data_IF_006850521335
#
_entry.id   IF_006850521335
#
_cell.length_a   1.000
_cell.length_b   1.000
_cell.length_c   1.000
_cell.angle_alpha   90.00
_cell.angle_beta   90.00
_cell.angle_gamma   90.00
#
_symmetry.space_group_name_H-M   'P 1'
#
loop_
_entity.id
_entity.type
_entity.pdbx_description
1 polymer ?
#
# COMPACT_ATOMS: atom_id res chain seq x y z
N UNK A 1 43.63 -8.66 -8.12
CA UNK A 1 44.53 -9.70 -7.63
C UNK A 1 43.40 -10.86 -7.82
N UNK A 2 42.81 -11.04 -6.78
CA UNK A 2 41.28 -11.76 -6.63
C UNK A 2 39.72 -10.70 -6.05
N UNK A 3 38.86 -11.81 -5.59
CA UNK A 3 37.66 -11.06 -5.69
C UNK A 3 37.93 -10.05 -4.19
N UNK A 4 38.33 -10.38 -3.50
CA UNK A 4 38.62 -9.82 -1.63
C UNK A 4 39.36 -8.13 -2.14
N UNK A 5 40.66 -8.75 -2.69
CA UNK A 5 41.07 -7.25 -3.17
C UNK A 5 39.74 -6.36 -4.00
N UNK A 6 39.34 -6.57 -4.74
CA UNK A 6 38.77 -5.66 -6.38
C UNK A 6 37.44 -5.29 -4.29
N UNK A 7 37.05 -6.14 -3.79
CA UNK A 7 36.08 -4.98 -2.96
C UNK A 7 37.30 -4.27 -2.23
N UNK A 8 38.13 -4.19 -1.76
CA UNK A 8 38.47 -3.45 -1.13
C UNK A 8 38.79 -2.26 -2.28
N UNK A 9 38.99 -2.47 -3.26
CA UNK A 9 39.07 -1.26 -3.94
C UNK A 9 37.99 -0.73 -4.40
N UNK A 10 36.89 -1.13 -4.51
CA UNK A 10 35.53 -0.70 -4.51
C UNK A 10 35.32 0.12 -3.19
N UNK A 11 35.83 0.12 -1.97
CA UNK A 11 35.19 0.68 -0.70
C UNK A 11 36.56 1.53 -0.73
N UNK A 12 37.41 1.38 -1.15
CA UNK A 12 38.21 2.78 -1.29
C UNK A 12 38.07 4.20 -2.59
N UNK A 13 36.85 3.72 -3.23
CA UNK A 13 36.14 4.53 -4.47
C UNK A 13 35.01 5.15 -3.83
N UNK A 14 34.16 4.28 -3.08
CA UNK A 14 33.40 4.65 -2.47
C UNK A 14 33.37 5.98 -1.37
N UNK A 15 34.89 5.67 -0.77
CA UNK A 15 35.37 6.50 0.37
C UNK A 15 35.48 8.17 -0.35
N UNK A 16 35.96 7.76 -1.40
CA UNK A 16 36.47 9.68 -2.34
C UNK A 16 35.62 9.92 -2.92
N UNK A 17 34.00 9.34 -2.78
CA UNK A 17 32.47 10.49 -3.18
C UNK A 17 32.29 11.85 -2.92
N UNK A 18 32.91 12.11 -2.31
CA UNK A 18 32.89 13.66 -1.77
C UNK A 18 31.29 13.75 -1.62
N UNK A 19 30.02 12.96 -0.98
CA UNK A 19 29.15 13.11 -1.22
C UNK A 19 28.49 12.65 0.50
N UNK A 20 27.63 13.81 0.69
CA UNK A 20 27.10 13.93 2.35
C UNK A 20 25.26 14.05 2.25
N UNK A 21 24.68 13.39 2.56
CA UNK A 21 23.44 12.98 2.68
C UNK A 21 22.62 14.22 3.72
N UNK A 22 21.99 15.38 2.83
CA UNK A 22 21.51 15.95 3.57
C UNK A 22 20.07 16.15 3.85
N UNK A 23 19.58 16.11 5.49
CA UNK A 23 18.10 15.78 5.51
C UNK A 23 17.45 16.94 6.18
N UNK A 24 16.73 17.44 5.14
CA UNK A 24 15.88 18.68 5.63
C UNK A 24 14.33 18.27 5.90
N UNK A 25 14.90 17.41 7.02
CA UNK A 25 13.19 17.72 7.97
C UNK A 25 13.17 17.30 9.05
N UNK A 26 12.61 17.39 9.83
CA UNK A 26 12.05 17.46 12.09
C UNK A 26 12.17 16.00 11.92
N UNK A 27 13.74 15.20 12.06
CA UNK A 27 13.95 14.02 12.43
C UNK A 27 14.13 14.02 13.58
N UNK A 28 13.33 13.04 14.70
CA UNK A 28 13.44 12.99 16.27
C UNK A 28 14.38 11.82 16.59
N UNK A 29 14.82 11.75 17.79
CA UNK A 29 15.05 10.32 18.33
C UNK A 29 14.05 9.21 18.27
N UNK A 30 14.60 8.04 17.59
CA UNK A 30 13.95 6.69 17.50
C UNK A 30 13.32 6.58 18.83
N UNK A 31 11.86 6.29 18.97
CA UNK A 31 11.04 5.51 19.91
C UNK A 31 10.54 4.22 19.61
N UNK A 32 10.72 2.89 20.18
CA UNK A 32 10.23 2.04 20.14
C UNK A 32 8.83 1.93 20.04
N UNK A 33 8.05 1.34 19.37
CA UNK A 33 6.67 0.80 19.47
C UNK A 33 6.41 0.40 20.69
N UNK A 34 4.84 1.01 21.81
CA UNK A 34 4.68 0.33 22.71
C UNK A 34 4.27 -1.11 22.55
N UNK A 35 4.19 -1.33 21.47
CA UNK A 35 4.08 -3.19 21.26
C UNK A 35 4.56 -3.90 20.48
N UNK A 36 5.13 -5.23 20.81
CA UNK A 36 5.95 -5.79 19.92
C UNK A 36 5.79 -6.23 18.35
N UNK A 37 6.97 -6.19 17.31
CA UNK A 37 6.03 -5.91 15.94
C UNK A 37 5.88 -7.13 15.83
N UNK A 38 5.94 -8.42 16.70
CA UNK A 38 5.55 -10.03 16.40
C UNK A 38 4.55 -10.15 16.54
N UNK A 39 3.83 -9.25 17.41
CA UNK A 39 2.25 -9.35 17.46
C UNK A 39 1.50 -9.48 16.01
N UNK A 40 2.21 -8.92 15.41
CA UNK A 40 1.38 -8.42 13.89
C UNK A 40 1.04 -9.79 13.24
N UNK A 41 1.63 -11.07 13.15
CA UNK A 41 1.19 -12.17 13.38
C UNK A 41 -0.21 -12.27 13.73
N UNK A 42 -0.80 -12.19 15.08
CA UNK A 42 -1.81 -12.43 15.12
C UNK A 42 -3.00 -11.60 15.00
N UNK A 43 -2.40 -10.49 14.68
CA UNK A 43 -3.33 -8.71 14.31
C UNK A 43 -3.96 -9.35 12.90
N UNK A 44 -3.43 -9.64 12.25
CA UNK A 44 -3.51 -10.05 10.68
C UNK A 44 -4.79 -11.26 10.56
N UNK A 45 -5.68 -11.32 9.39
CA UNK A 45 -6.36 -12.97 9.64
C UNK A 45 -5.53 -13.53 8.63
N UNK A 46 -5.41 -14.88 8.74
CA UNK A 46 -5.35 -15.68 7.41
C UNK A 46 -6.39 -15.48 5.79
N UNK A 47 -7.28 -14.90 6.40
CA UNK A 47 -8.18 -14.66 5.30
C UNK A 47 -8.33 -12.91 4.79
N UNK A 48 -7.56 -12.70 4.01
CA UNK A 48 -7.59 -11.49 2.95
C UNK A 48 -9.19 -10.96 3.02
N UNK A 49 -10.45 -11.64 3.16
CA UNK A 49 -11.39 -10.61 3.36
C UNK A 49 -12.16 -10.66 4.63
N UNK A 50 -11.55 -11.44 5.78
CA UNK A 50 -11.78 -11.34 7.30
C UNK A 50 -11.43 -9.74 7.69
N UNK A 51 -12.77 -8.76 7.85
CA UNK A 51 -12.50 -7.34 8.59
C UNK A 51 -11.26 -7.84 9.61
N UNK A 52 -10.28 -6.28 9.69
CA UNK A 52 -9.61 -6.52 11.32
C UNK A 52 -9.54 -5.01 10.97
N UNK A 53 -8.94 -4.53 11.99
CA UNK A 53 -8.80 -2.01 12.62
C UNK A 53 -7.32 -2.83 12.32
N UNK A 54 -6.89 -1.93 11.19
CA UNK A 54 -5.90 -1.29 10.72
C UNK A 54 -5.03 -0.58 11.83
N UNK A 55 -5.68 0.02 13.11
CA UNK A 55 -5.03 0.77 13.65
C UNK A 55 -3.99 0.00 14.39
N UNK A 56 -4.42 -1.46 14.92
CA UNK A 56 -3.47 -2.50 15.45
C UNK A 56 -2.24 -3.14 15.01
N UNK A 57 -2.10 -2.71 13.48
CA UNK A 57 -0.86 -2.67 12.41
C UNK A 57 -0.48 -1.58 12.41
N UNK A 58 -0.71 -0.13 12.40
CA UNK A 58 0.03 1.33 12.79
C UNK A 58 0.48 1.14 14.04
N UNK A 59 -0.47 0.13 15.25
CA UNK A 59 0.14 1.02 16.18
C UNK A 59 1.37 -0.03 16.69
N UNK A 60 1.90 -0.73 15.97
CA UNK A 60 3.06 -1.33 16.13
C UNK A 60 4.14 -1.63 15.27
N UNK A 61 3.50 -0.28 14.45
CA UNK A 61 5.05 -0.11 13.34
C UNK A 61 5.40 1.57 13.55
N UNK A 62 4.77 2.39 14.22
CA UNK A 62 5.30 3.97 14.47
C UNK A 62 5.62 4.06 15.86
N UNK A 63 6.60 4.92 16.10
CA UNK A 63 7.52 5.28 17.38
C UNK A 63 6.34 5.51 18.45
N UNK A 64 6.79 4.80 19.35
CA UNK A 64 5.90 5.21 20.78
C UNK A 64 4.36 4.99 20.08
N UNK A 65 4.01 4.06 19.42
CA UNK A 65 2.28 3.94 19.14
C UNK A 65 1.70 4.85 19.05
N UNK A 66 2.18 6.56 18.95
CA UNK A 66 1.95 7.62 18.43
C UNK A 66 1.19 7.69 16.92
N UNK A 67 0.13 7.92 17.11
CA UNK A 67 -0.82 8.10 15.88
C UNK A 67 -1.44 9.30 15.75
N UNK A 68 -1.45 10.41 14.82
CA UNK A 68 -2.24 11.34 14.79
C UNK A 68 -3.64 11.14 14.06
N UNK A 69 -4.28 10.69 13.96
CA UNK A 69 -5.62 10.49 12.94
C UNK A 69 -6.16 11.93 12.33
N UNK A 70 -5.79 12.36 11.05
CA UNK A 70 -6.66 12.88 10.31
C UNK A 70 -8.01 12.39 9.92
N UNK A 71 -9.20 13.31 9.84
CA UNK A 71 -10.67 13.26 9.61
C UNK A 71 -10.84 11.79 10.14
N UNK A 72 -10.97 11.59 11.22
CA UNK A 72 -10.56 10.36 12.10
C UNK A 72 -12.95 9.99 12.43
N UNK A 73 -13.27 11.10 11.93
CA UNK A 73 -14.76 10.49 12.02
C UNK A 73 -15.18 10.52 10.43
N UNK A 74 -14.75 10.76 9.13
CA UNK A 74 -14.77 10.86 8.21
C UNK A 74 -15.00 9.53 7.55
N UNK A 75 -14.96 9.06 6.58
CA UNK A 75 -14.65 8.51 5.20
C UNK A 75 -14.07 7.24 6.07
N UNK A 76 -13.95 6.60 6.70
CA UNK A 76 -13.69 6.01 8.02
C UNK A 76 -12.71 4.28 7.39
N UNK A 77 -13.20 3.98 6.30
CA UNK A 77 -12.88 3.09 5.19
C UNK A 77 -11.78 3.28 5.08
N UNK A 78 -10.71 4.06 4.74
CA UNK A 78 -9.93 5.03 4.55
C UNK A 78 -8.78 5.38 6.19
N UNK A 79 -7.91 5.26 6.67
CA UNK A 79 -7.33 6.00 7.62
C UNK A 79 -6.30 6.42 7.22
N UNK A 80 -6.55 7.38 8.06
CA UNK A 80 -5.22 8.95 7.21
C UNK A 80 -4.52 9.35 8.87
N UNK A 81 -3.55 9.34 8.38
CA UNK A 81 -2.56 9.98 9.85
C UNK A 81 -1.31 10.50 9.89
N UNK A 82 -0.62 11.40 10.87
CA UNK A 82 0.19 11.36 10.99
C UNK A 82 1.40 10.98 11.81
N UNK A 83 2.63 10.16 11.73
CA UNK A 83 3.40 9.84 12.55
C UNK A 83 5.20 9.76 12.66
N UNK A 84 5.89 8.80 13.64
CA UNK A 84 6.83 8.42 12.85
C UNK A 84 7.27 7.50 13.13
N UNK A 85 8.42 7.01 12.11
CA UNK A 85 9.00 5.25 12.07
C UNK A 85 10.68 5.72 11.99
N UNK A 86 11.12 5.04 13.00
CA UNK A 86 12.80 5.46 13.24
C UNK A 86 13.05 6.94 13.12
N UNK A 87 12.19 7.72 13.78
CA UNK A 87 12.51 9.48 14.04
C UNK A 87 12.06 10.03 12.86
N UNK A 88 11.63 9.03 11.30
CA UNK A 88 11.39 10.19 10.68
C UNK A 88 9.51 10.48 10.69
N UNK A 89 9.52 11.26 10.14
CA UNK A 89 8.04 12.03 10.30
C UNK A 89 7.21 11.42 8.78
N UNK A 90 6.46 10.54 8.97
CA UNK A 90 5.34 9.83 8.17
C UNK A 90 3.93 10.27 8.34
N UNK A 91 3.32 10.30 6.68
CA UNK A 91 2.25 10.00 6.23
C UNK A 91 1.40 8.98 5.85
N UNK A 92 0.88 8.23 6.82
CA UNK A 92 0.28 6.93 6.50
C UNK A 92 -1.30 7.17 5.88
N UNK A 93 -1.48 6.27 4.89
CA UNK A 93 -2.92 5.84 4.41
C UNK A 93 -2.89 4.29 4.27
N UNK A 94 -3.71 4.04 5.61
CA UNK A 94 -4.10 2.61 5.45
C UNK A 94 -5.65 2.16 5.13
N UNK A 95 -6.13 1.11 4.21
CA UNK A 95 -7.24 0.71 4.29
C UNK A 95 -7.97 -0.35 5.06
N UNK A 96 -9.18 0.20 5.53
CA UNK A 96 -9.83 -0.44 6.83
C UNK A 96 -11.33 -0.71 6.41
N UNK A 97 -11.33 -1.09 5.28
CA UNK A 97 -12.48 -1.86 4.21
C UNK A 97 -12.42 -0.98 2.81
N UNK A 98 -13.70 -1.36 2.65
CA UNK A 98 -13.84 -1.00 0.72
C UNK A 98 -13.85 0.69 0.99
N UNK A 99 -13.26 1.00 -0.70
CA UNK A 99 -13.10 2.52 -0.12
C UNK A 99 -14.61 3.28 -0.94
N UNK A 100 -14.98 4.22 -0.48
CA UNK A 100 -15.96 5.20 -0.53
C UNK A 100 -15.73 6.37 -1.18
N UNK A 101 -16.49 7.29 -2.00
CA UNK A 101 -16.36 8.83 -2.45
C UNK A 101 -15.48 9.44 -0.93
N UNK A 102 -16.44 9.65 -0.12
CA UNK A 102 -15.64 10.08 1.09
C UNK A 102 -14.12 9.72 1.89
N UNK A 103 -14.09 8.33 1.38
CA UNK A 103 -12.52 7.92 1.84
C UNK A 103 -11.58 8.30 0.75
N UNK A 104 -12.43 8.59 -0.23
CA UNK A 104 -11.17 8.95 -1.43
C UNK A 104 -10.96 10.46 -1.53
N UNK A 105 -12.18 11.19 -1.33
CA UNK A 105 -12.08 12.75 -0.93
C UNK A 105 -10.84 12.98 0.00
N UNK A 106 -10.86 12.05 1.52
CA UNK A 106 -10.21 12.25 2.33
C UNK A 106 -8.65 11.93 2.71
N UNK A 107 -8.84 10.86 1.31
CA UNK A 107 -7.11 10.36 1.16
C UNK A 107 -6.33 11.56 -0.10
N UNK A 108 -7.14 12.32 -0.58
CA UNK A 108 -6.58 13.19 -1.46
C UNK A 108 -6.27 14.20 -0.93
N UNK A 109 -6.99 14.92 -0.19
CA UNK A 109 -6.85 16.18 1.09
C UNK A 109 -5.08 15.77 1.76
N UNK A 110 -5.79 14.50 2.48
CA UNK A 110 -4.37 14.28 3.44
C UNK A 110 -2.88 14.00 2.38
N UNK A 111 -3.18 13.40 1.40
CA UNK A 111 -1.89 13.61 0.47
C UNK A 111 -1.38 15.09 -0.04
N UNK A 112 -2.23 16.12 -0.34
CA UNK A 112 -2.34 17.31 -0.56
C UNK A 112 -1.15 17.58 1.05
N UNK A 113 -1.70 17.70 1.99
CA UNK A 113 -1.13 18.37 3.18
C UNK A 113 0.01 17.48 3.07
N UNK A 114 0.41 16.52 3.42
CA UNK A 114 1.82 15.73 3.48
C UNK A 114 2.75 16.20 2.27
N UNK A 115 2.25 16.32 0.87
CA UNK A 115 3.46 17.17 -0.14
C UNK A 115 3.61 18.43 0.64
N UNK A 116 2.24 19.66 0.69
CA UNK A 116 2.65 20.49 1.54
C UNK A 116 3.48 21.00 2.27
N UNK A 117 3.92 19.78 2.95
CA UNK A 117 4.80 19.55 4.21
C UNK A 117 6.15 18.77 3.87
N UNK A 118 6.58 18.34 2.69
CA UNK A 118 7.48 17.56 2.44
C UNK A 118 7.51 16.02 2.96
N UNK A 119 6.36 15.34 3.44
CA UNK A 119 6.34 14.19 4.77
C UNK A 119 6.44 13.18 3.52
N UNK A 120 7.11 12.08 3.73
CA UNK A 120 6.84 11.13 2.81
C UNK A 120 5.80 10.18 3.21
N UNK A 121 5.20 9.78 2.37
CA UNK A 121 3.73 8.72 2.17
C UNK A 121 3.80 7.40 2.15
N UNK A 122 2.92 6.84 3.15
CA UNK A 122 3.30 5.29 4.10
C UNK A 122 1.60 4.73 3.46
N UNK A 123 1.37 4.03 2.18
CA UNK A 123 0.74 3.64 2.00
C UNK A 123 0.35 1.85 2.60
N UNK A 124 -0.54 1.42 2.94
CA UNK A 124 -0.56 0.11 3.63
C UNK A 124 -2.23 -0.07 3.26
N UNK A 125 -1.68 -1.26 2.39
CA UNK A 125 -2.73 -1.50 1.18
C UNK A 125 -4.04 -3.23 1.68
N UNK A 126 -4.74 -2.87 1.98
CA UNK A 126 -5.69 -4.51 2.04
C UNK A 126 -6.86 -3.90 1.80
N UNK A 127 -7.14 -3.84 0.21
CA UNK A 127 -8.17 -3.37 -0.78
C UNK A 127 -8.95 -4.20 -0.98
N UNK A 128 -10.17 -4.50 -1.43
CA UNK A 128 -10.79 -5.55 -2.61
C UNK A 128 -11.74 -4.33 -3.73
N UNK A 129 -11.49 -3.07 -3.59
CA UNK A 129 -12.13 -2.45 -4.71
C UNK A 129 -12.94 -0.86 -3.94
N UNK A 130 -13.50 -0.69 -5.15
CA UNK A 130 -14.50 0.43 -4.68
C UNK A 130 -16.10 0.41 -4.42
N UNK A 131 -16.67 0.69 -3.39
CA UNK A 131 -17.57 0.19 -3.65
C UNK A 131 -18.97 0.52 -4.65
N UNK A 132 -19.45 -0.60 -5.51
CA UNK A 132 -20.51 -0.67 -6.23
C UNK A 132 -21.92 -0.23 -6.15
N UNK A 133 -22.67 0.31 -6.80
CA UNK A 133 -24.19 0.39 -7.08
C UNK A 133 -24.72 1.82 -7.60
N UNK A 134 -25.79 1.37 -8.50
CA UNK A 134 -25.90 2.91 -9.02
C UNK A 134 -26.27 4.41 -8.27
N UNK A 135 -26.37 4.39 -6.97
CA UNK A 135 -26.31 5.68 -5.72
C UNK A 135 -25.34 6.03 -6.18
N UNK A 136 -23.98 4.96 -5.70
CA UNK A 136 -22.72 5.55 -5.57
C UNK A 136 -22.21 6.18 -6.91
N UNK A 137 -22.53 5.25 -8.26
CA UNK A 137 -22.21 5.81 -9.36
C UNK A 137 -22.52 7.43 -9.48
N UNK A 138 -24.13 7.42 -9.46
CA UNK A 138 -24.54 8.71 -9.69
C UNK A 138 -24.08 9.86 -8.40
N UNK A 139 -23.49 9.45 -7.76
CA UNK A 139 -23.14 10.26 -6.41
C UNK A 139 -21.55 10.92 -7.13
N UNK A 140 -21.59 10.06 -8.31
CA UNK A 140 -20.19 10.57 -8.71
C UNK A 140 -18.73 9.99 -8.02
N UNK A 141 -18.84 8.57 -7.60
CA UNK A 141 -17.72 7.40 -6.53
C UNK A 141 -16.27 7.79 -7.92
N UNK A 142 -16.57 7.48 -9.01
CA UNK A 142 -15.45 7.76 -9.86
C UNK A 142 -14.65 8.75 -10.25
N UNK A 143 -15.74 10.15 -10.18
CA UNK A 143 -14.69 11.75 -9.92
C UNK A 143 -14.13 11.44 -8.54
N UNK A 144 -14.65 11.00 -7.58
CA UNK A 144 -13.86 11.09 -6.00
C UNK A 144 -12.87 10.21 -5.97
N UNK A 145 -12.57 8.81 -6.55
CA UNK A 145 -11.73 8.08 -6.69
C UNK A 145 -10.83 8.94 -7.39
N UNK A 146 -10.82 9.62 -8.87
CA UNK A 146 -9.74 10.23 -9.80
C UNK A 146 -9.16 11.01 -9.10
N UNK A 147 -10.03 11.93 -8.14
CA UNK A 147 -9.09 12.78 -7.01
C UNK A 147 -8.04 12.20 -6.57
N UNK A 148 -8.01 11.06 -5.96
CA UNK A 148 -7.00 10.37 -4.55
C UNK A 148 -6.21 9.42 -5.84
N UNK A 149 -6.72 9.43 -7.17
CA UNK A 149 -5.53 8.45 -7.94
C UNK A 149 -4.64 9.80 -8.42
N UNK A 150 -4.89 10.91 -8.88
CA UNK A 150 -4.75 12.57 -9.34
C UNK A 150 -3.36 12.54 -8.54
N UNK A 151 -3.86 12.39 -6.92
CA UNK A 151 -3.02 13.42 -6.06
C UNK A 151 -2.44 11.88 -5.91
N UNK A 152 -2.11 10.91 -5.39
CA UNK A 152 -0.77 10.18 -5.74
C UNK A 152 -0.20 9.95 -6.96
N UNK A 153 -0.69 9.85 -7.88
CA UNK A 153 0.06 10.01 -9.19
C UNK A 153 1.21 10.79 -8.67
N UNK A 154 0.91 12.59 -9.15
CA UNK A 154 1.23 13.68 -8.79
C UNK A 154 2.48 14.18 -7.79
N UNK A 155 1.89 13.42 -6.70
CA UNK A 155 2.82 13.40 -5.55
C UNK A 155 4.65 13.35 -5.86
N UNK A 156 4.96 14.01 -5.11
CA UNK A 156 6.93 14.25 -5.29
C UNK A 156 7.74 13.58 -3.98
N UNK A 157 6.89 13.91 -3.21
CA UNK A 157 7.45 13.03 -1.79
C UNK A 157 7.53 11.70 -1.86
N UNK A 158 8.93 11.15 -1.15
CA UNK A 158 8.82 9.80 -1.35
C UNK A 158 7.97 8.77 -1.46
N UNK A 159 7.08 8.19 -1.84
CA UNK A 159 5.83 7.30 -1.27
C UNK A 159 6.69 5.28 -1.35
N UNK A 160 6.24 5.06 -0.38
CA UNK A 160 6.22 3.51 0.09
C UNK A 160 4.91 2.89 0.21
N UNK A 161 5.51 1.50 -0.22
CA UNK A 161 4.05 1.07 -0.35
C UNK A 161 3.69 -0.45 0.84
N UNK A 162 3.43 -0.95 1.21
CA UNK A 162 3.68 -2.05 1.76
C UNK A 162 1.51 -3.06 1.51
N UNK A 163 1.88 -4.25 0.89
CA UNK A 163 0.51 -5.16 0.63
C UNK A 163 0.63 -5.99 2.19
N UNK A 164 -0.07 -5.44 2.89
CA UNK A 164 -0.61 -6.20 4.18
C UNK A 164 -2.13 -7.11 3.92
N UNK A 165 -2.84 -7.37 2.69
CA UNK A 165 -3.85 -7.87 2.61
C UNK A 165 -3.94 -7.82 1.30
N UNK A 166 -5.47 -7.88 0.71
CA UNK A 166 -5.78 -7.59 -0.64
C UNK A 166 -5.17 -6.39 -1.29
N UNK A 167 -5.05 -6.40 -2.69
CA UNK A 167 -4.46 -5.56 -3.45
C UNK A 167 -5.16 -5.30 -4.76
N UNK A 168 -6.51 -5.27 -4.67
CA UNK A 168 -7.50 -5.48 -6.27
C UNK A 168 -7.72 -4.42 -6.93
N UNK A 169 -7.54 -4.39 -7.97
CA UNK A 169 -8.59 -3.76 -8.90
C UNK A 169 -8.14 -1.88 -8.75
N UNK A 170 -9.17 -1.01 -8.83
CA UNK A 170 -9.14 -0.01 -9.30
C UNK A 170 -8.46 0.75 -7.42
N UNK A 171 -8.75 -0.03 -6.22
CA UNK A 171 -8.37 0.32 -5.29
C UNK A 171 -6.72 0.31 -5.10
N UNK A 172 -5.85 -0.86 -5.79
CA UNK A 172 -4.43 -0.40 -5.91
C UNK A 172 -3.75 0.39 -6.70
N UNK A 173 -4.47 1.46 -7.35
CA UNK A 173 -4.38 2.42 -8.11
C UNK A 173 -4.74 3.74 -7.18
N UNK A 174 -5.53 3.67 -6.36
CA UNK A 174 -5.77 4.56 -5.16
C UNK A 174 -4.60 4.40 -4.16
N UNK A 175 -3.78 3.51 -4.08
CA UNK A 175 -3.38 3.51 -2.99
C UNK A 175 -1.88 3.16 -3.12
N UNK A 176 -1.18 4.18 -4.35
CA UNK A 176 -0.06 3.71 -4.48
C UNK A 176 0.67 2.90 -5.21
N UNK A 177 -0.07 1.60 -5.89
CA UNK A 177 0.33 0.34 -6.30
C UNK A 177 1.70 0.40 -7.32
N UNK A 178 2.12 -0.78 -7.73
CA UNK A 178 3.34 -0.49 -8.75
C UNK A 178 3.31 0.20 -9.72
N UNK A 179 1.91 1.02 -10.80
CA UNK A 179 2.53 1.64 -11.74
C UNK A 179 2.76 3.44 -11.20
N UNK A 180 2.48 3.60 -9.86
CA UNK A 180 2.74 4.91 -9.24
C UNK A 180 4.11 5.40 -8.67
N UNK A 181 4.81 4.03 -8.91
CA UNK A 181 6.60 4.78 -9.02
C UNK A 181 6.46 4.74 -7.03
N UNK A 182 6.00 4.17 -6.40
CA UNK A 182 6.53 4.29 -5.10
C UNK A 182 8.29 4.05 -5.17
N UNK A 183 8.87 4.61 -4.22
CA UNK A 183 10.54 4.74 -3.95
C UNK A 183 10.98 2.90 -3.78
N UNK A 184 9.57 2.05 -3.13
CA UNK A 184 9.81 0.83 -2.61
C UNK A 184 8.74 0.28 -2.52
N UNK A 185 7.95 -0.83 -2.67
CA UNK A 185 6.88 -1.73 -3.06
C UNK A 185 7.30 -2.83 -2.46
N UNK A 186 6.78 -3.21 -1.04
CA UNK A 186 6.84 -5.12 -0.45
C UNK A 186 5.38 -5.42 -0.23
N UNK A 187 5.72 -6.26 -0.40
CA UNK A 187 4.45 -7.38 0.30
C UNK A 187 4.56 -8.46 1.30
N UNK A 188 3.32 -8.72 2.02
CA UNK A 188 3.25 -9.41 3.11
C UNK A 188 2.84 -10.96 2.32
N UNK A 189 3.55 -11.96 3.27
CA UNK A 189 3.52 -13.63 2.61
C UNK A 189 1.93 -13.73 2.41
N UNK A 190 0.90 -12.91 3.25
CA UNK A 190 -0.49 -13.65 3.41
C UNK A 190 -1.27 -12.80 2.03
N UNK A 191 -0.33 -11.57 1.58
CA UNK A 191 -1.17 -10.39 0.75
C UNK A 191 -1.62 -11.54 -0.87
N UNK A 192 -2.72 -10.71 -1.41
CA UNK A 192 -2.66 -11.23 -3.08
C UNK A 192 -3.60 -9.90 -3.50
N UNK A 193 -2.94 -10.29 -4.85
CA UNK A 193 -2.65 -9.20 -6.06
C UNK A 193 -3.97 -9.78 -7.29
N UNK A 194 -4.75 -8.68 -7.84
CA UNK A 194 -5.30 -8.97 -8.68
C UNK A 194 -5.86 -8.55 -9.60
N UNK A 195 -6.49 -8.44 -11.00
CA UNK A 195 -7.44 -7.30 -11.38
C UNK A 195 -8.73 -7.32 -10.46
N UNK A 196 -8.98 -8.25 -9.58
CA UNK A 196 -10.38 -8.67 -8.63
C UNK A 196 -9.82 -9.72 -8.14
N UNK A 197 -10.40 -10.08 -6.93
CA UNK A 197 -10.41 -11.49 -5.84
C UNK A 197 -11.13 -12.18 -7.19
N UNK A 198 -10.21 -13.54 -6.79
CA UNK A 198 -10.66 -14.62 -7.55
C UNK A 198 -12.42 -15.26 -7.14
N UNK A 199 -12.62 -15.21 -5.50
CA UNK A 199 -14.17 -15.08 -5.70
C UNK A 199 -15.04 -15.05 -6.36
N UNK A 200 -14.80 -13.50 -6.52
CA UNK A 200 -15.47 -12.28 -7.53
C UNK A 200 -15.09 -12.45 -9.04
N UNK A 201 -14.26 -13.22 -9.31
CA UNK A 201 -13.99 -13.01 -11.19
C UNK A 201 -14.76 -14.09 -11.23
N UNK A 202 -14.39 -15.42 -10.41
CA UNK A 202 -15.48 -16.74 -10.56
C UNK A 202 -16.96 -16.39 -10.85
N UNK A 203 -17.30 -15.64 -9.82
CA UNK A 203 -18.94 -15.23 -9.66
C UNK A 203 -19.44 -14.74 -11.13
N UNK A 204 -18.40 -13.67 -11.01
CA UNK A 204 -18.76 -12.70 -12.48
C UNK A 204 -18.64 -13.65 -13.37
N UNK A 205 -17.95 -14.32 -14.01
CA UNK A 205 -17.64 -14.87 -15.04
C UNK A 205 -18.78 -16.46 -15.50
N UNK A 206 -19.57 -16.77 -14.33
CA UNK A 206 -19.84 -17.48 -14.18
C UNK A 206 -21.51 -16.89 -14.42
N UNK A 207 -22.01 -15.50 -13.63
CA UNK A 207 -23.21 -14.95 -14.11
C UNK A 207 -23.36 -14.68 -15.64
N UNK A 208 -22.05 -14.19 -16.31
CA UNK A 208 -21.79 -13.57 -18.04
C UNK A 208 -22.19 -14.72 -18.71
N UNK A 209 -21.89 -15.90 -18.12
CA UNK A 209 -22.10 -17.44 -19.23
C UNK A 209 -22.73 -17.32 -19.19
N UNK A 210 -22.48 -17.70 -21.32
CA UNK A 210 -24.13 -18.11 -22.41
C UNK A 210 -24.80 -19.22 -21.69
N UNK A 211 -24.38 -20.07 -20.75
CA UNK A 211 -25.39 -21.20 -20.59
C UNK A 211 -25.46 -21.70 -18.97
N UNK A 212 -25.29 -20.14 -18.54
CA UNK A 212 -25.32 -20.03 -16.79
C UNK A 212 -26.74 -20.66 -16.21
N UNK A 213 -27.68 -19.59 -16.96
CA UNK A 213 -29.32 -20.13 -16.67
C UNK A 213 -29.42 -21.52 -16.92
N UNK A 214 -28.71 -22.75 -17.34
CA UNK A 214 -28.98 -24.18 -17.23
C UNK A 214 -28.13 -24.94 -16.85
N UNK A 215 -27.46 -24.39 -15.55
CA UNK A 215 -25.98 -25.08 -15.25
C UNK A 215 -27.03 -25.81 -14.00
N UNK A 216 -26.60 -26.95 -13.20
CA UNK A 216 -26.80 -27.26 -11.72
C UNK A 216 -26.02 -26.36 -11.31
N UNK A 217 -25.96 -26.39 -9.64
CA UNK A 217 -25.16 -26.19 -8.89
C UNK A 217 -23.70 -26.76 -8.77
N UNK A 218 -23.22 -27.80 -9.32
CA UNK A 218 -22.38 -28.48 -9.15
C UNK A 218 -21.69 -28.35 -10.25
N UNK A 219 -22.41 -28.09 -11.47
CA UNK A 219 -21.87 -27.49 -13.12
C UNK A 219 -21.34 -25.94 -12.89
N UNK A 220 -22.03 -24.94 -12.19
CA UNK A 220 -21.96 -24.11 -12.21
C UNK A 220 -20.37 -23.70 -11.35
N UNK A 221 -20.24 -24.84 -9.68
CA UNK A 221 -18.81 -24.80 -9.33
C UNK A 221 -17.51 -25.23 -9.92
N UNK A 222 -18.49 -26.85 -10.78
CA UNK A 222 -17.08 -27.06 -11.57
C UNK A 222 -16.20 -25.37 -12.50
N UNK A 223 -17.70 -24.85 -12.95
CA UNK A 223 -16.40 -24.04 -13.69
C UNK A 223 -16.07 -22.95 -13.02
N UNK A 224 -16.83 -22.26 -11.86
CA UNK A 224 -16.08 -21.57 -11.05
C UNK A 224 -14.52 -21.62 -10.29
N UNK A 225 -14.48 -22.84 -9.75
CA UNK A 225 -13.09 -23.97 -9.14
C UNK A 225 -11.82 -23.60 -9.62
N UNK A 226 -11.51 -23.77 -11.13
CA UNK A 226 -10.67 -23.30 -12.23
C UNK A 226 -10.39 -22.46 -11.94
N UNK A 227 -11.02 -21.12 -11.74
CA UNK A 227 -11.33 -19.55 -12.06
C UNK A 227 -10.40 -19.24 -10.83
N UNK A 228 -10.93 -19.72 -9.71
CA UNK A 228 -10.60 -19.51 -8.25
C UNK A 228 -8.87 -19.89 -8.07
N UNK A 229 -8.61 -20.88 -8.62
CA UNK A 229 -7.41 -21.55 -8.75
C UNK A 229 -6.26 -21.01 -9.48
N UNK A 230 -6.79 -19.80 -10.38
CA UNK A 230 -6.10 -19.27 -11.16
C UNK A 230 -5.64 -18.26 -10.76
N UNK A 231 -6.54 -17.76 -9.77
CA UNK A 231 -6.32 -16.40 -9.37
C UNK A 231 -5.37 -16.54 -8.04
N UNK A 232 -5.75 -17.70 -7.50
CA UNK A 232 -4.87 -18.21 -5.94
C UNK A 232 -3.27 -18.54 -6.93
N UNK A 233 -3.12 -18.93 -7.60
CA UNK A 233 -1.66 -18.75 -8.53
C UNK A 233 -1.22 -18.01 -8.70
N UNK A 234 -2.08 -16.83 -9.16
CA UNK A 234 -1.23 -15.88 -10.06
C UNK A 234 -1.62 -14.88 -9.00
N UNK A 235 -2.11 -14.89 -7.86
CA UNK A 235 -2.44 -13.87 -7.13
C UNK A 235 -1.56 -13.97 -6.16
N UNK A 236 -0.74 -15.05 -5.17
CA UNK A 236 -0.41 -15.23 -4.09
C UNK A 236 1.46 -14.37 -4.62
N UNK A 237 2.34 -13.78 -3.64
CA UNK A 237 3.12 -13.37 -3.34
C UNK A 237 4.24 -13.63 -3.98
N UNK A 238 4.22 -14.85 -4.29
CA UNK A 238 5.56 -15.59 -4.79
C UNK A 238 5.44 -15.41 -6.10
N UNK A 239 4.06 -15.45 -6.53
CA UNK A 239 4.07 -15.23 -8.57
C UNK A 239 4.75 -13.42 -8.69
N UNK A 240 3.90 -13.39 -7.67
CA UNK A 240 4.39 -11.38 -7.87
C UNK A 240 5.76 -11.10 -7.91
N UNK A 241 6.30 -11.37 -6.85
CA UNK A 241 7.84 -11.22 -6.47
C UNK A 241 8.98 -12.02 -7.45
N UNK A 242 8.73 -13.02 -8.00
CA UNK A 242 9.17 -13.17 -8.83
C UNK A 242 9.05 -12.55 -10.24
N UNK A 243 8.12 -11.61 -10.57
CA UNK A 243 8.01 -10.77 -11.77
C UNK A 243 8.34 -9.27 -11.39
N UNK A 244 8.95 -9.24 -10.48
CA UNK A 244 9.14 -7.86 -9.49
C UNK A 244 8.07 -6.85 -9.42
N UNK A 245 6.59 -7.38 -9.54
CA UNK A 245 5.66 -6.48 -9.30
C UNK A 245 5.58 -5.76 -7.84
N UNK A 246 6.12 -6.18 -7.44
CA UNK A 246 7.31 -6.12 -5.53
C UNK A 246 8.66 -6.11 -5.98
N UNK A 247 8.97 -5.30 -4.58
CA UNK A 247 10.58 -5.29 -4.84
C UNK A 247 11.02 -6.17 -3.41
N UNK A 248 10.04 -7.29 -2.96
CA UNK A 248 10.53 -8.18 -2.07
C UNK A 248 9.00 -8.61 -1.05
N UNK A 249 8.97 -9.97 -1.00
CA UNK A 249 8.05 -10.33 0.13
C UNK A 249 9.04 -10.31 1.38
N UNK A 250 8.50 -10.00 2.23
CA UNK A 250 9.06 -9.29 3.49
C UNK A 250 8.01 -10.00 4.84
N UNK A 251 8.99 -10.37 6.06
CA UNK A 251 8.66 -10.58 7.12
C UNK A 251 7.42 -9.61 7.62
N UNK A 252 6.14 -9.86 8.24
CA UNK A 252 5.52 -8.89 8.87
C UNK A 252 6.08 -8.05 9.74
N UNK A 253 6.49 -8.84 10.82
CA UNK A 253 7.32 -7.83 11.93
C UNK A 253 8.53 -6.96 11.45
N UNK A 254 9.03 -7.36 10.45
CA UNK A 254 10.45 -6.41 9.70
C UNK A 254 10.03 -5.25 9.45
N UNK A 255 8.48 -5.16 9.02
CA UNK A 255 8.14 -4.13 7.94
C UNK A 255 8.58 -2.56 8.24
N UNK A 256 8.58 -2.61 9.76
CA UNK A 256 9.19 -1.24 10.65
C UNK A 256 10.67 -0.93 10.08
N UNK A 257 11.83 -1.76 10.26
CA UNK A 257 12.93 -1.79 10.18
C UNK A 257 13.51 -1.64 8.66
N UNK A 258 12.33 -2.18 7.97
CA UNK A 258 12.47 -1.77 5.79
C UNK A 258 11.93 -1.00 5.81
N UNK A 259 11.11 -0.20 6.45
CA UNK A 259 10.68 1.20 6.47
C UNK A 259 11.84 2.35 6.27
N UNK A 260 12.40 1.93 8.04
CA UNK A 260 13.15 2.77 8.31
C UNK A 260 14.62 3.10 7.29
N UNK A 261 14.61 2.21 7.39
CA UNK A 261 16.14 1.83 5.74
C UNK A 261 15.87 2.26 4.73
N UNK A 262 14.41 2.12 3.83
CA UNK A 262 13.64 2.28 2.85
C UNK A 262 13.65 3.92 3.11
N UNK A 263 13.16 4.35 3.90
CA UNK A 263 13.15 6.04 3.89
C UNK A 263 14.45 6.38 4.41
N UNK A 264 15.28 6.37 4.70
CA UNK A 264 16.54 6.82 5.08
C UNK A 264 17.19 6.70 3.64
N UNK A 265 17.30 6.02 2.82
CA UNK A 265 18.00 5.72 1.51
C UNK A 265 17.26 6.77 0.63
N UNK A 266 15.70 6.70 0.43
CA UNK A 266 15.18 7.64 -0.28
C UNK A 266 15.68 9.51 -0.08
N UNK A 267 15.87 9.52 1.32
CA UNK A 267 16.69 11.02 1.56
C UNK A 267 17.75 11.42 0.97
N UNK A 268 18.51 10.43 0.58
CA UNK A 268 20.10 10.96 -0.62
C UNK A 268 19.46 11.73 -1.51
N UNK A 269 18.14 11.80 -1.94
CA UNK A 269 17.68 12.74 -2.89
C UNK A 269 16.76 13.56 -2.56
N UNK A 270 17.22 15.30 -2.89
CA UNK A 270 16.13 16.16 -2.61
C UNK A 270 14.66 15.65 -2.63
N UNK A 271 13.51 16.31 -2.06
CA UNK A 271 12.42 16.19 -2.23
C UNK A 271 11.29 17.59 -3.23
N UNK A 272 11.40 17.42 -4.04
CA UNK A 272 10.87 18.33 -5.42
C UNK A 272 9.84 18.74 -4.59
N UNK A 273 8.76 20.20 -5.38
CA UNK A 273 7.84 20.79 -5.15
C UNK A 273 7.07 19.71 -6.22
N UNK A 274 5.68 19.56 -4.94
CA UNK A 274 4.77 18.68 -5.99
C UNK A 274 3.70 19.87 -6.80
N UNK A 275 3.44 19.86 -7.86
CA UNK A 275 2.44 20.45 -8.98
C UNK A 275 1.08 19.23 -9.24
N UNK A 276 -0.16 19.24 -8.75
CA UNK A 276 -1.28 18.57 -9.22
C UNK A 276 -0.89 18.99 -10.43
N UNK A 277 -1.89 17.50 -10.98
CA UNK A 277 -3.15 17.63 -11.93
C UNK A 277 -4.00 18.23 -12.09
N UNK A 278 -4.86 18.39 -12.68
CA UNK A 278 -6.36 19.14 -12.83
C UNK A 278 -7.23 18.20 -12.09
N UNK A 279 -7.81 18.59 -11.06
CA UNK A 279 -8.76 17.75 -9.60
C UNK A 279 -10.36 17.74 -10.57
N UNK A 280 -11.22 16.83 -10.95
CA UNK A 280 -12.20 16.67 -11.22
C UNK A 280 -13.18 17.13 -10.07
N UNK A 281 -13.30 18.20 -9.75
CA UNK A 281 -14.73 18.47 -8.84
C UNK A 281 -16.03 17.74 -8.56
#
# INVERSE_FOLDING_TARGET
ENDEHALEIVRSIVANLNTVKRVDMDVREPRPPAFATEQLYGVVPDDVRAPYDVHEVIARLVDGSEFDAFKRDYGSSLVCGFARIWGYPVAILANNGVLFSESAQKGAHFIELACKRKIPLLFLQNISGFMVGGKYEAEGIAKHGAKLVTAVASAEVPKFTVLIGGSFGAGNYGMCGRAYSPRFLFSWPNSRIGVMGGEQAASVLATVHRDAGKWSPEEAEAFKAPIRQKYEDEGNPYYATARLWDDGVIDPAQTRDVLGLAISASLNAPIPETTFGVFRM
#
